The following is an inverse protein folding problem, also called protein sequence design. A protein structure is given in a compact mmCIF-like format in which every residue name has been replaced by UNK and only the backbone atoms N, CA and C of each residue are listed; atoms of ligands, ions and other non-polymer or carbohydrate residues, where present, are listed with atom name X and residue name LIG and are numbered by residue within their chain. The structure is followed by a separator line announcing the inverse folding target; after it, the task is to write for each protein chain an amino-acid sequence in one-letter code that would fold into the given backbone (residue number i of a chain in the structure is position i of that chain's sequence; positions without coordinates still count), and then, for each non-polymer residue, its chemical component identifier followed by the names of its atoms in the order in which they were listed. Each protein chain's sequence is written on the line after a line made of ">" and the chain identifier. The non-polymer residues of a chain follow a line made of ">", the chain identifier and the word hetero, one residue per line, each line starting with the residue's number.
data_IF_842561992883
#
_entry.id   IF_842561992883
#
_cell.length_a   1.000
_cell.length_b   1.000
_cell.length_c   1.000
_cell.angle_alpha   90.00
_cell.angle_beta   90.00
_cell.angle_gamma   90.00
#
_symmetry.space_group_name_H-M   'P 1'
#
loop_
_entity.id
_entity.type
_entity.pdbx_description
1 polymer ?
#
# COMPACT_ATOMS: atom_id res chain seq x y z
N UNK A 1 9.96 -9.93 -11.49
CA UNK A 1 8.47 -9.75 -12.14
C UNK A 1 7.66 -9.87 -12.57
N UNK A 2 8.36 -10.21 -14.32
CA UNK A 2 7.46 -10.58 -15.17
C UNK A 2 6.22 -11.66 -15.54
N UNK A 3 6.72 -12.55 -14.91
CA UNK A 3 6.05 -14.07 -14.41
C UNK A 3 5.22 -13.58 -13.55
N UNK A 4 4.81 -13.09 -12.43
CA UNK A 4 3.84 -12.46 -11.49
C UNK A 4 2.42 -12.23 -11.73
N UNK A 5 1.56 -13.14 -10.94
CA UNK A 5 0.36 -13.00 -11.64
C UNK A 5 -0.41 -13.15 -10.57
N UNK A 6 -1.95 -12.67 -10.82
CA UNK A 6 -3.12 -12.85 -9.94
C UNK A 6 -3.94 -13.34 -11.11
N UNK A 7 -5.10 -14.03 -10.04
CA UNK A 7 -6.78 -13.63 -10.75
C UNK A 7 -7.20 -13.05 -10.82
N UNK A 8 -7.67 -12.17 -12.23
CA UNK A 8 -8.57 -11.33 -12.49
C UNK A 8 -9.81 -11.41 -11.68
N UNK A 9 -10.21 -12.29 -11.18
CA UNK A 9 -11.16 -12.78 -9.87
C UNK A 9 -11.01 -12.30 -8.69
N UNK A 10 -9.62 -11.96 -8.61
CA UNK A 10 -9.08 -11.62 -7.37
C UNK A 10 -9.77 -11.00 -6.50
N UNK A 11 -10.77 -10.84 -5.49
CA UNK A 11 -11.47 -8.99 -4.98
C UNK A 11 -10.44 -7.67 -4.76
N UNK A 12 -8.83 -8.10 -4.42
CA UNK A 12 -8.19 -7.10 -4.22
C UNK A 12 -7.97 -6.39 -5.43
N UNK A 13 -8.35 -7.28 -6.90
CA UNK A 13 -8.05 -6.40 -7.83
C UNK A 13 -9.30 -5.77 -8.17
N UNK A 14 -10.90 -6.64 -8.14
CA UNK A 14 -12.20 -6.40 -8.31
C UNK A 14 -12.46 -5.01 -7.52
N UNK A 15 -12.41 -4.99 -6.34
CA UNK A 15 -12.40 -3.83 -5.63
C UNK A 15 -12.04 -3.10 -4.84
N UNK A 16 -10.71 -3.82 -4.51
CA UNK A 16 -9.38 -3.30 -3.83
C UNK A 16 -9.90 -3.56 -1.97
N UNK A 17 -10.12 -4.54 -1.80
CA UNK A 17 -10.45 -5.40 -0.74
C UNK A 17 -9.61 -6.28 -0.30
N UNK A 18 -8.51 -5.38 -0.34
CA UNK A 18 -6.89 -5.78 0.63
C UNK A 18 -6.22 -5.07 1.37
N UNK A 19 -5.65 -5.29 2.49
CA UNK A 19 -4.76 -4.30 2.86
C UNK A 19 -3.25 -4.83 2.75
N UNK A 20 -2.15 -3.44 2.42
CA UNK A 20 -0.75 -4.19 2.07
C UNK A 20 0.16 -3.21 3.53
N UNK A 21 1.48 -3.21 3.06
CA UNK A 21 2.89 -2.55 3.88
C UNK A 21 3.46 -2.61 3.31
N UNK A 22 4.41 -1.48 3.29
CA UNK A 22 5.74 -1.07 2.30
C UNK A 22 6.79 -0.81 3.26
N UNK A 23 7.58 -1.81 2.93
CA UNK A 23 8.87 -1.44 3.78
C UNK A 23 10.24 -1.34 3.34
N UNK A 24 11.25 -0.53 3.88
CA UNK A 24 12.51 -0.43 2.96
C UNK A 24 13.95 -1.23 3.57
N UNK A 25 14.12 -1.51 2.58
CA UNK A 25 15.49 -1.88 2.64
C UNK A 25 16.69 -0.87 2.14
N UNK A 26 17.68 -0.17 3.34
CA UNK A 26 18.85 0.62 2.98
C UNK A 26 19.69 -0.38 3.24
N UNK A 27 21.20 -0.44 2.15
CA UNK A 27 22.33 -1.22 2.33
C UNK A 27 22.14 -2.74 3.06
N UNK A 28 21.28 -3.26 2.99
CA UNK A 28 20.65 -4.73 3.02
C UNK A 28 20.44 -4.62 4.38
N UNK A 29 19.77 -3.70 4.65
CA UNK A 29 19.26 -4.05 6.44
C UNK A 29 17.70 -3.53 6.24
N UNK A 30 16.31 -4.24 6.73
CA UNK A 30 15.83 -3.47 6.81
C UNK A 30 15.39 -2.07 7.90
N UNK A 31 14.53 -1.33 7.52
CA UNK A 31 13.98 0.01 8.09
C UNK A 31 13.10 0.04 8.89
N UNK A 32 12.92 -0.33 10.66
CA UNK A 32 11.74 -0.77 11.09
C UNK A 32 10.83 -1.33 11.35
N UNK A 33 11.38 -2.53 10.38
CA UNK A 33 10.39 -4.01 10.42
C UNK A 33 9.04 -4.36 10.89
N UNK A 34 9.65 -4.32 12.14
CA UNK A 34 8.54 -4.62 13.37
C UNK A 34 7.01 -4.04 13.02
N UNK A 35 7.57 -2.41 12.73
CA UNK A 35 6.54 -1.39 12.82
C UNK A 35 5.54 -1.24 11.95
N UNK A 36 6.03 -2.39 10.73
CA UNK A 36 5.78 -2.40 9.43
C UNK A 36 4.83 -3.66 9.57
N UNK A 37 4.94 -4.59 10.26
CA UNK A 37 4.63 -6.05 10.49
C UNK A 37 3.39 -5.50 11.54
N UNK A 38 3.46 -4.72 12.82
CA UNK A 38 2.62 -4.53 13.38
C UNK A 38 1.58 -3.93 12.87
N UNK A 39 1.86 -3.00 11.89
CA UNK A 39 0.73 -2.22 11.26
C UNK A 39 -0.69 -3.23 10.14
N UNK A 40 1.14 -3.93 9.72
CA UNK A 40 0.12 -5.03 8.41
C UNK A 40 -0.93 -6.21 8.95
N UNK A 41 -0.22 -6.74 10.33
CA UNK A 41 -1.34 -7.73 10.92
C UNK A 41 -2.28 -6.87 11.95
N UNK A 42 -2.27 -5.65 12.58
CA UNK A 42 -3.39 -4.74 12.59
C UNK A 42 -4.43 -4.68 11.46
N UNK A 43 -3.95 -4.31 9.99
CA UNK A 43 -4.84 -4.33 8.88
C UNK A 43 -6.00 -6.06 8.60
N UNK A 44 -4.96 -6.65 8.84
CA UNK A 44 -5.75 -7.50 8.68
C UNK A 44 -6.70 -8.17 9.41
N UNK A 45 -6.49 -7.96 10.78
CA UNK A 45 -7.43 -8.14 12.16
C UNK A 45 -8.77 -6.91 12.05
N UNK A 46 -8.66 -5.79 11.41
CA UNK A 46 -9.73 -4.45 11.26
C UNK A 46 -10.39 -5.40 10.34
N UNK A 47 -9.32 -5.66 8.90
CA UNK A 47 -10.14 -6.12 7.89
C UNK A 47 -10.94 -7.64 8.08
N UNK A 48 -10.58 -8.22 9.15
CA UNK A 48 -11.15 -9.64 8.94
C UNK A 48 -10.59 -10.79 7.98
N UNK A 49 -9.36 -10.64 8.30
CA UNK A 49 -8.72 -11.04 7.15
C UNK A 49 -7.34 -12.20 7.59
N UNK A 50 -7.40 -13.29 7.38
CA UNK A 50 -6.58 -14.60 7.76
C UNK A 50 -5.62 -14.92 6.82
N UNK A 51 -4.56 -15.06 7.08
CA UNK A 51 -3.44 -15.88 6.21
C UNK A 51 -2.94 -17.23 7.01
N UNK A 52 -2.30 -18.20 6.39
CA UNK A 52 -1.57 -18.79 7.25
C UNK A 52 -0.21 -18.99 7.57
N UNK A 53 0.25 -17.94 7.64
CA UNK A 53 1.65 -17.49 7.85
C UNK A 53 1.62 -16.74 9.16
N UNK A 54 2.11 -16.71 10.67
CA UNK A 54 2.53 -15.95 11.53
C UNK A 54 3.30 -14.66 11.09
N UNK A 55 3.84 -14.16 12.28
CA UNK A 55 4.73 -13.05 12.22
C UNK A 55 6.41 -13.29 11.89
N UNK A 56 6.74 -14.59 12.57
CA UNK A 56 7.84 -14.99 12.09
C UNK A 56 7.80 -15.68 10.87
N UNK A 57 7.10 -16.41 10.11
CA UNK A 57 7.08 -16.76 8.68
C UNK A 57 6.86 -15.57 7.69
N UNK A 58 5.93 -14.92 7.99
CA UNK A 58 6.09 -13.27 6.93
C UNK A 58 7.23 -13.07 7.70
N UNK A 59 8.03 -12.52 8.49
CA UNK A 59 9.63 -11.95 8.50
C UNK A 59 10.36 -12.52 7.34
N UNK A 60 10.53 -14.12 7.71
CA UNK A 60 11.25 -14.63 6.74
C UNK A 60 10.91 -14.45 5.11
N UNK A 61 9.90 -14.67 4.90
CA UNK A 61 9.26 -14.63 3.49
C UNK A 61 9.99 -13.66 3.49
N UNK A 62 9.94 -12.25 3.72
CA UNK A 62 10.36 -11.25 3.21
C UNK A 62 11.68 -10.50 3.43
N UNK A 63 12.97 -11.64 4.07
CA UNK A 63 14.13 -11.45 3.99
C UNK A 63 14.34 -12.10 3.08
N UNK A 64 13.59 -13.60 2.24
CA UNK A 64 14.15 -14.10 1.58
C UNK A 64 13.42 -13.64 -0.11
N UNK A 65 12.44 -12.89 0.48
CA UNK A 65 12.05 -11.87 -1.32
C UNK A 65 13.35 -11.04 -1.49
N UNK A 66 13.90 -10.48 -0.13
CA UNK A 66 15.42 -9.47 -0.44
C UNK A 66 16.96 -10.33 -1.00
N UNK A 67 16.88 -11.23 -0.20
CA UNK A 67 18.13 -12.15 -0.52
C UNK A 67 17.92 -13.17 -2.35
N UNK A 68 17.04 -12.93 -2.29
CA UNK A 68 17.17 -13.83 -3.54
C UNK A 68 16.96 -12.71 -5.42
N UNK A 69 16.10 -11.72 -4.53
CA UNK A 69 16.11 -10.54 -5.49
C UNK A 69 17.58 -9.92 -5.74
N UNK A 70 18.49 -10.43 -4.82
CA UNK A 70 20.04 -9.24 -4.51
C UNK A 70 20.23 -7.91 -4.59
N UNK A 71 19.08 -7.21 -4.11
CA UNK A 71 18.77 -5.73 -3.76
C UNK A 71 19.74 -5.63 -2.62
N UNK A 72 20.27 -4.61 -2.50
CA UNK A 72 20.89 -3.83 -1.33
C UNK A 72 20.11 -2.56 -0.75
N UNK A 73 19.35 -1.90 -1.80
CA UNK A 73 18.29 -1.44 -1.88
C UNK A 73 17.26 -1.34 -2.27
N UNK A 74 15.92 -1.89 -1.28
CA UNK A 74 14.77 -2.47 -1.99
C UNK A 74 13.68 -1.84 -1.46
N UNK A 75 12.41 -1.31 -2.19
CA UNK A 75 11.13 -1.57 -2.21
C UNK A 75 10.57 -3.09 -1.57
N UNK A 76 10.25 -3.37 -0.39
CA UNK A 76 9.76 -4.84 -0.23
C UNK A 76 8.02 -4.22 0.54
N UNK A 77 7.24 -5.25 -0.53
CA UNK A 77 5.93 -5.46 -0.09
C UNK A 77 5.50 -6.85 0.57
N UNK A 78 4.72 -6.27 1.26
CA UNK A 78 3.38 -7.37 1.59
C UNK A 78 2.13 -6.86 1.88
N UNK A 79 1.00 -7.94 1.48
CA UNK A 79 0.18 -7.28 0.90
C UNK A 79 -1.42 -8.96 1.15
N UNK A 80 -2.30 -8.51 1.81
CA UNK A 80 -3.41 -9.97 1.75
C UNK A 80 -4.49 -9.45 1.30
N UNK A 81 -5.02 -9.99 0.42
CA UNK A 81 -6.33 -9.69 -0.66
C UNK A 81 -7.49 -10.43 0.16
N UNK A 82 -8.92 -10.10 0.07
CA UNK A 82 -9.48 -10.90 0.12
C UNK A 82 -10.02 -12.38 -0.71
N UNK A 83 -9.02 -12.36 -1.70
CA UNK A 83 -8.76 -13.23 -3.04
C UNK A 83 -10.41 -13.82 -3.71
N UNK A 84 -10.35 -14.57 -3.77
CA UNK A 84 -12.27 -14.85 -4.26
C UNK A 84 -12.49 -16.33 -3.75
N UNK A 85 -14.26 -16.67 -3.73
CA UNK A 85 -14.39 -17.03 -3.06
C UNK A 85 -15.14 -18.53 -4.16
N UNK A 86 -14.47 -19.29 -3.41
CA UNK A 86 -14.80 -21.24 -4.64
C UNK A 86 -15.67 -21.05 -5.12
N UNK A 87 -16.98 -20.69 -4.63
CA UNK A 87 -18.15 -21.07 -5.37
C UNK A 87 -19.16 -19.65 -5.65
N UNK A 88 -18.01 -18.40 -5.80
CA UNK A 88 -18.91 -17.30 -6.19
C UNK A 88 -19.81 -16.69 -5.65
N UNK A 89 -19.67 -16.96 -3.89
CA UNK A 89 -20.26 -16.39 -3.13
C UNK A 89 -20.33 -15.07 -3.08
N UNK A 90 -21.24 -14.09 -2.75
CA UNK A 90 -20.44 -12.71 -2.08
C UNK A 90 -20.77 -12.37 -0.92
N UNK A 91 -20.60 -13.48 -0.17
CA UNK A 91 -20.20 -13.65 1.09
C UNK A 91 -18.61 -13.10 1.73
N UNK A 92 -18.01 -12.43 1.68
CA UNK A 92 -16.47 -12.49 2.27
C UNK A 92 -15.97 -13.41 2.84
N UNK A 93 -16.64 -13.85 3.77
CA UNK A 93 -16.21 -15.00 4.70
C UNK A 93 -16.26 -16.27 4.05
N UNK A 94 -16.92 -16.73 3.01
CA UNK A 94 -16.48 -17.29 2.25
C UNK A 94 -15.26 -17.55 1.21
N UNK A 95 -14.49 -16.13 0.89
CA UNK A 95 -13.56 -16.09 0.39
C UNK A 95 -12.47 -16.63 0.79
N UNK A 96 -10.81 -17.59 0.03
CA UNK A 96 -9.88 -17.58 0.30
C UNK A 96 -8.63 -16.57 -0.19
N UNK A 97 -8.16 -15.76 1.34
CA UNK A 97 -7.91 -14.89 1.28
C UNK A 97 -6.26 -15.29 0.46
N UNK A 98 -5.43 -14.54 -0.06
CA UNK A 98 -4.07 -14.28 -0.81
C UNK A 98 -3.11 -13.79 0.07
N UNK A 99 -2.19 -14.56 0.43
CA UNK A 99 -1.07 -13.75 0.55
C UNK A 99 0.13 -13.16 -0.34
N UNK A 100 0.93 -12.20 -0.25
CA UNK A 100 1.69 -12.47 -1.34
C UNK A 100 2.60 -11.09 -0.67
N UNK A 101 3.62 -11.32 -1.39
CA UNK A 101 5.36 -10.75 -1.01
C UNK A 101 6.05 -10.11 -2.45
N UNK A 102 6.96 -9.08 -2.20
CA UNK A 102 7.82 -9.12 -3.22
C UNK A 102 8.83 -8.10 -2.68
N UNK A 103 10.03 -7.92 -3.42
CA UNK A 103 11.06 -7.07 -3.60
C UNK A 103 11.26 -6.61 -5.03
N UNK A 104 11.62 -5.28 -5.11
CA UNK A 104 11.97 -4.82 -5.85
C UNK A 104 13.21 -3.36 -6.10
N UNK A 105 13.63 -3.07 -6.89
CA UNK A 105 14.63 -1.65 -6.72
C UNK A 105 13.89 -0.61 -5.76
N UNK A 106 15.18 -0.41 -4.79
CA UNK A 106 14.16 0.97 -4.02
C UNK A 106 13.98 2.13 -5.41
N UNK A 107 12.99 2.68 -5.10
CA UNK A 107 12.49 4.19 -5.84
C UNK A 107 11.64 5.19 -5.25
N UNK A 108 12.78 6.34 -5.33
CA UNK A 108 12.00 7.32 -4.52
C UNK A 108 10.91 8.27 -5.14
N UNK A 109 9.99 9.01 -4.09
CA UNK A 109 8.66 9.42 -4.97
C UNK A 109 9.17 10.66 -5.74
N UNK A 110 10.65 11.28 -5.09
CA UNK A 110 10.78 12.54 -6.20
C UNK A 110 12.25 12.29 -6.63
N UNK A 111 12.88 12.60 -7.42
CA UNK A 111 13.83 13.03 -8.10
C UNK A 111 14.60 13.61 -7.00
N UNK A 112 15.83 13.53 -7.81
CA UNK A 112 17.10 13.75 -6.62
C UNK A 112 17.12 15.58 -6.74
N UNK A 113 16.44 15.90 -8.08
CA UNK A 113 16.45 17.39 -8.10
C UNK A 113 15.72 17.65 -6.80
N UNK A 114 14.52 17.27 -6.93
CA UNK A 114 13.62 17.44 -6.28
C UNK A 114 13.45 17.11 -4.33
N UNK A 115 14.17 16.30 -4.42
CA UNK A 115 14.82 16.23 -3.08
C UNK A 115 15.59 16.93 -2.54
N UNK A 116 16.30 17.67 -3.33
CA UNK A 116 17.41 19.14 -2.89
C UNK A 116 16.65 20.29 -2.33
N UNK A 117 15.76 20.70 -4.01
CA UNK A 117 15.09 21.75 -3.49
C UNK A 117 13.57 21.88 -2.94
N UNK A 118 13.30 20.63 -2.57
CA UNK A 118 11.83 20.40 -2.11
C UNK A 118 10.50 20.48 -3.40
N UNK A 119 9.68 19.40 -3.04
CA UNK A 119 8.42 19.59 -3.83
C UNK A 119 7.33 21.05 -3.76
N UNK A 120 7.14 21.31 -5.41
CA UNK A 120 5.74 22.31 -5.09
C UNK A 120 5.04 21.46 -4.97
N UNK A 121 4.08 21.75 -4.19
CA UNK A 121 2.82 21.02 -3.79
C UNK A 121 1.29 22.05 -3.65
N UNK A 122 0.82 21.41 -4.58
CA UNK A 122 -1.17 21.99 -4.21
C UNK A 122 -1.76 21.47 -3.21
N UNK A 123 -2.69 22.61 -2.79
CA UNK A 123 -4.11 22.04 -2.39
C UNK A 123 -4.60 22.00 -3.11
N UNK A 124 -5.33 20.26 -3.36
CA UNK A 124 -6.14 19.58 -3.82
C UNK A 124 -7.71 19.93 -4.14
N UNK A 125 -8.67 20.14 -4.33
CA UNK A 125 -10.31 20.43 -3.95
C UNK A 125 -10.44 19.31 -3.66
N UNK A 126 -10.02 18.19 -4.21
CA UNK A 126 -10.47 16.63 -4.12
C UNK A 126 -10.93 16.65 -2.09
N UNK A 127 -11.66 15.86 -1.45
CA UNK A 127 -11.71 15.20 -0.58
C UNK A 127 -11.65 14.14 -0.23
N UNK A 128 -10.47 14.10 1.12
CA UNK A 128 -9.82 12.63 0.90
C UNK A 128 -11.26 11.61 1.74
N UNK A 129 -11.17 10.19 1.42
CA UNK A 129 -12.27 9.49 1.89
C UNK A 129 -11.81 9.67 3.58
N UNK A 130 -13.22 9.50 3.93
CA UNK A 130 -13.34 9.72 5.74
C UNK A 130 -13.38 8.53 6.11
N UNK A 131 -12.75 9.00 7.68
CA UNK A 131 -12.34 7.57 8.58
C UNK A 131 -13.81 6.57 8.36
N UNK A 132 -14.68 7.18 8.90
CA UNK A 132 -16.27 6.78 8.76
C UNK A 132 -16.77 5.89 7.77
N UNK A 133 -15.90 6.03 6.57
CA UNK A 133 -16.39 5.36 5.09
C UNK A 133 -14.99 4.34 4.96
N UNK A 134 -13.55 4.88 5.45
CA UNK A 134 -12.58 3.58 5.11
C UNK A 134 -11.84 4.06 6.15
N UNK A 135 -11.10 3.07 7.23
CA UNK A 135 -10.06 4.21 8.17
C UNK A 135 -9.05 3.75 7.48
N UNK A 136 -8.06 5.47 7.65
CA UNK A 136 -6.95 5.26 6.78
C UNK A 136 -5.88 4.82 7.63
N UNK A 137 -6.04 4.57 9.14
CA UNK A 137 -5.13 3.79 9.69
C UNK A 137 -4.79 2.05 9.05
N UNK A 138 -5.96 1.43 8.44
CA UNK A 138 -5.82 0.70 7.31
C UNK A 138 -5.12 1.05 6.14
N UNK A 139 -3.85 0.61 5.74
CA UNK A 139 -3.53 1.15 4.51
C UNK A 139 -3.37 -0.01 3.34
N UNK A 140 -4.27 0.56 2.38
CA UNK A 140 -5.30 0.28 0.95
C UNK A 140 -5.30 0.66 0.37
N UNK A 141 -5.50 0.20 -0.80
CA UNK A 141 -5.67 0.04 -2.24
C UNK A 141 -6.91 1.21 -3.03
N UNK A 142 -7.53 1.84 -1.83
CA UNK A 142 -8.54 2.82 -2.57
C UNK A 142 -7.63 4.49 -2.63
N UNK A 143 -7.11 4.45 -3.71
CA UNK A 143 -6.65 5.71 -3.95
C UNK A 143 -7.33 6.41 -4.95
N UNK A 144 -8.53 6.35 -5.12
CA UNK A 144 -9.43 7.65 -6.27
C UNK A 144 -9.13 8.42 -5.84
N UNK A 145 -9.31 8.78 -4.88
CA UNK A 145 -9.06 10.51 -4.18
C UNK A 145 -7.84 10.91 -4.68
N UNK A 146 -6.61 10.52 -3.97
CA UNK A 146 -5.41 10.23 -3.92
C UNK A 146 -5.32 10.72 -5.29
N UNK A 147 -5.73 9.65 -6.19
CA UNK A 147 -5.17 9.78 -7.65
C UNK A 147 -5.73 11.45 -8.30
N UNK A 148 -6.88 11.92 -8.17
CA UNK A 148 -7.76 12.50 -8.56
C UNK A 148 -7.15 13.87 -8.02
N UNK A 149 -6.50 14.14 -6.78
CA UNK A 149 -5.75 15.16 -6.31
C UNK A 149 -4.40 15.33 -6.79
N UNK A 150 -3.99 14.30 -7.07
CA UNK A 150 -2.41 14.47 -7.87
C UNK A 150 -2.27 15.42 -9.43
N UNK A 151 -3.38 14.89 -10.06
CA UNK A 151 -3.84 15.11 -11.31
C UNK A 151 -4.08 16.55 -10.96
N UNK A 152 -5.66 17.62 -10.17
CA UNK A 152 -5.81 18.48 -9.86
C UNK A 152 -4.06 19.28 -9.55
N UNK A 153 -3.59 18.79 -8.74
CA UNK A 153 -2.25 19.69 -8.67
C UNK A 153 -1.23 19.50 -10.19
N UNK A 154 -1.22 18.45 -10.78
CA UNK A 154 -0.56 18.85 -11.98
C UNK A 154 -1.28 20.34 -12.90
N UNK A 155 -2.54 20.12 -12.57
CA UNK A 155 -3.60 20.82 -13.39
C UNK A 155 -2.81 22.20 -13.25
N UNK A 156 -2.53 22.48 -11.84
CA UNK A 156 -1.98 24.14 -11.58
C UNK A 156 -0.73 24.25 -11.58
N UNK A 157 0.24 23.29 -12.37
CA UNK A 157 1.73 23.53 -12.35
C UNK A 157 2.68 22.50 -11.07
N UNK A 158 2.05 22.00 -9.95
CA UNK A 158 2.44 21.43 -9.40
C UNK A 158 2.81 19.99 -9.42
N UNK A 159 4.03 19.47 -8.66
CA UNK A 159 4.09 18.44 -8.50
C UNK A 159 3.92 16.91 -7.75
N UNK A 160 2.82 17.53 -6.53
CA UNK A 160 2.24 17.01 -5.79
C UNK A 160 1.44 17.49 -5.35
N UNK A 161 0.17 17.08 -4.57
CA UNK A 161 -1.07 17.22 -3.96
C UNK A 161 -1.37 17.53 -2.29
N UNK A 162 -1.28 18.28 -1.55
CA UNK A 162 -2.03 17.92 -0.41
C UNK A 162 -3.94 17.60 -0.60
N UNK A 163 -4.22 16.72 0.48
CA UNK A 163 -5.65 16.33 0.01
C UNK A 163 -6.21 16.77 1.41
N UNK A 164 -7.44 17.64 1.57
CA UNK A 164 -8.11 18.15 2.61
C UNK A 164 -9.01 16.68 3.05
N UNK A 165 -9.87 17.20 4.40
CA UNK A 165 -10.47 16.04 4.96
C UNK A 165 -11.96 17.30 4.48
N UNK A 166 -12.98 16.69 4.74
CA UNK A 166 -14.52 16.91 4.52
C UNK A 166 -14.44 18.91 5.33
N UNK A 167 -13.99 19.18 6.68
CA UNK A 167 -14.23 19.69 7.26
C UNK A 167 -12.59 21.17 6.68
N UNK A 168 -12.13 20.70 5.66
CA UNK A 168 -11.52 21.34 5.45
C UNK A 168 -9.67 21.45 5.89
N UNK A 169 -9.27 20.62 6.80
CA UNK A 169 -8.19 20.48 7.44
C UNK A 169 -6.86 19.46 6.58
N UNK A 170 -5.97 19.63 6.87
CA UNK A 170 -4.75 18.72 6.10
C UNK A 170 -5.08 17.55 6.60
N UNK A 171 -5.37 16.74 5.54
CA UNK A 171 -5.36 15.02 5.87
C UNK A 171 -3.63 14.78 5.25
N UNK A 172 -3.16 14.26 4.37
CA UNK A 172 -2.64 13.18 4.26
C UNK A 172 -2.53 13.78 2.16
N UNK A 173 -0.92 13.26 1.67
CA UNK A 173 -1.10 13.56 0.15
C UNK A 173 -0.76 11.95 -0.53
N UNK A 174 -0.93 11.99 -1.99
CA UNK A 174 -0.80 10.22 -2.23
C UNK A 174 0.77 9.50 -2.06
N UNK A 175 0.85 9.15 -1.05
CA UNK A 175 2.22 8.25 -0.58
C UNK A 175 2.46 8.82 0.15
N UNK A 176 2.11 9.73 1.24
CA UNK A 176 2.90 10.46 2.37
C UNK A 176 2.36 11.64 2.95
#
# INVERSE_FOLDING_TARGET
>A
MSQAKISVLDWGFLHSDATYDTVHVWDGSFFRLDLHLDRFFGGLEKLRMTIPFDREAVTEILHNCVALSGHRAAYVEMLCTRGASPTFSRDPRQAVNRFMAFAVPFGSVANAEQLRRGLHVAISDKVRIPPASVDPSIKNYHWLDLMRGLYDAYDRGAETALILDFNGNVAEGPGF
#
